data_IF_723926162636
#
_entry.id   IF_723926162636
#
_cell.length_a   1.000
_cell.length_b   1.000
_cell.length_c   1.000
_cell.angle_alpha   90.00
_cell.angle_beta   90.00
_cell.angle_gamma   90.00
#
_symmetry.space_group_name_H-M   'P 1'
#
loop_
_entity.id
_entity.type
_entity.pdbx_description
1 polymer ?
#
# COMPACT_ATOMS: atom_id res chain seq x y z
N UNK A 1 9.65 -47.83 38.37
CA UNK A 1 10.74 -47.77 37.20
C UNK A 1 8.98 -47.53 35.72
N UNK A 2 8.47 -47.43 35.73
CA UNK A 2 7.71 -46.83 34.70
C UNK A 2 7.76 -45.82 34.88
N UNK A 3 8.04 -44.80 35.69
CA UNK A 3 7.76 -43.66 35.41
C UNK A 3 9.20 -43.23 35.45
N UNK A 4 9.98 -43.76 34.89
CA UNK A 4 10.90 -43.30 34.16
C UNK A 4 10.51 -43.08 32.92
N UNK A 5 9.64 -43.72 31.98
CA UNK A 5 9.36 -43.53 31.31
C UNK A 5 8.39 -42.44 30.78
N UNK A 6 7.76 -42.31 31.42
CA UNK A 6 6.74 -40.93 31.73
C UNK A 6 7.59 -39.78 31.71
N UNK A 7 8.65 -39.49 31.94
CA UNK A 7 9.56 -39.02 32.10
C UNK A 7 9.94 -37.99 30.41
N UNK A 8 10.14 -39.50 29.73
CA UNK A 8 10.61 -39.41 28.51
C UNK A 8 9.91 -38.53 27.69
N UNK A 9 8.48 -39.49 27.93
CA UNK A 9 7.66 -38.81 26.99
C UNK A 9 6.90 -37.04 27.51
N UNK A 10 7.67 -36.64 28.28
CA UNK A 10 7.48 -35.04 28.64
C UNK A 10 8.09 -34.51 27.63
N UNK A 11 9.37 -34.92 27.85
CA UNK A 11 10.27 -34.48 27.01
C UNK A 11 10.09 -33.84 26.09
N UNK A 12 9.81 -35.13 24.87
CA UNK A 12 9.03 -35.34 23.48
C UNK A 12 8.36 -34.35 23.15
N UNK A 13 7.37 -34.46 24.34
CA UNK A 13 6.27 -33.50 24.05
C UNK A 13 6.80 -31.89 24.42
N UNK A 14 7.45 -31.73 24.91
CA UNK A 14 7.57 -30.41 24.96
C UNK A 14 8.47 -29.65 24.02
N UNK A 15 9.44 -31.01 23.17
CA UNK A 15 9.93 -30.27 21.82
C UNK A 15 8.64 -30.24 21.28
N UNK A 16 7.94 -30.73 20.54
CA UNK A 16 6.90 -30.81 19.55
C UNK A 16 6.74 -29.18 20.02
N UNK A 17 6.46 -28.91 21.54
CA UNK A 17 5.85 -27.32 21.36
C UNK A 17 6.86 -26.47 20.61
N UNK A 18 7.98 -26.82 20.94
CA UNK A 18 8.49 -25.43 20.46
C UNK A 18 8.61 -25.71 18.69
N UNK A 19 8.62 -26.43 18.50
CA UNK A 19 8.78 -26.33 16.87
C UNK A 19 7.35 -25.72 16.36
N UNK A 20 6.47 -25.91 16.82
CA UNK A 20 5.14 -25.10 16.21
C UNK A 20 5.49 -23.98 16.24
N UNK A 21 5.97 -23.35 17.61
CA UNK A 21 6.10 -21.92 17.23
C UNK A 21 7.41 -21.81 16.47
N UNK A 22 8.06 -21.95 15.51
CA UNK A 22 8.72 -21.37 14.72
C UNK A 22 8.16 -21.60 13.35
N UNK A 23 7.01 -22.26 13.62
CA UNK A 23 6.50 -21.84 12.03
C UNK A 23 6.04 -20.30 11.74
N UNK A 24 5.83 -20.08 12.76
CA UNK A 24 4.77 -18.83 12.75
C UNK A 24 5.84 -17.80 12.36
N UNK A 25 7.08 -18.38 12.34
CA UNK A 25 8.11 -17.63 11.98
C UNK A 25 8.34 -17.45 10.24
N UNK A 26 7.18 -17.77 9.62
CA UNK A 26 6.90 -17.48 8.06
C UNK A 26 6.84 -15.98 8.10
N UNK A 27 7.73 -15.51 7.83
CA UNK A 27 7.65 -13.93 8.05
C UNK A 27 6.60 -13.31 6.94
N UNK A 28 5.86 -12.66 7.88
CA UNK A 28 4.42 -12.19 7.56
C UNK A 28 4.83 -11.36 6.14
N UNK A 29 4.43 -11.08 5.05
CA UNK A 29 4.26 -11.06 4.01
C UNK A 29 4.50 -9.20 4.34
N UNK A 30 5.43 -8.43 3.92
CA UNK A 30 5.02 -7.06 4.15
C UNK A 30 3.94 -6.51 3.25
N UNK A 31 3.44 -5.66 3.39
CA UNK A 31 2.23 -5.18 2.28
C UNK A 31 3.11 -4.24 1.68
N UNK A 32 2.83 -4.32 0.02
CA UNK A 32 3.24 -3.71 -0.81
C UNK A 32 2.48 -3.37 -1.58
N UNK A 33 2.42 -1.45 -1.88
CA UNK A 33 1.21 -0.63 -2.35
C UNK A 33 1.58 -0.83 -3.87
N UNK A 34 2.32 -1.64 -4.70
CA UNK A 34 2.93 -2.02 -5.91
C UNK A 34 1.92 -2.15 -6.79
N UNK A 35 1.15 -1.71 -7.87
CA UNK A 35 0.31 -1.97 -8.85
C UNK A 35 -0.38 -0.53 -9.59
N UNK A 36 -1.37 -1.24 -9.90
CA UNK A 36 -2.49 -0.08 -10.69
C UNK A 36 -3.63 -0.16 -9.72
N UNK A 37 -3.34 1.15 -9.88
CA UNK A 37 -4.88 1.86 -8.53
C UNK A 37 -5.67 2.23 -9.69
N UNK A 38 -7.20 2.20 -9.71
CA UNK A 38 -8.13 3.10 -10.66
C UNK A 38 -8.78 4.25 -9.46
N UNK A 39 -8.58 5.40 -9.47
CA UNK A 39 -8.61 6.71 -8.46
C UNK A 39 -9.91 7.01 -8.92
N UNK A 40 -10.39 7.90 -7.73
CA UNK A 40 -11.87 8.81 -8.16
C UNK A 40 -11.68 9.72 -7.58
N UNK A 41 -11.81 11.16 -7.91
CA UNK A 41 -11.95 12.22 -6.37
C UNK A 41 -12.83 13.08 -6.86
N UNK A 42 -14.24 12.66 -6.28
CA UNK A 42 -15.24 14.11 -6.94
C UNK A 42 -14.96 15.20 -6.38
N UNK A 43 -15.88 15.66 -6.96
CA UNK A 43 -15.65 17.47 -7.11
C UNK A 43 -14.20 18.12 -7.59
N UNK A 44 -13.38 17.60 -7.91
CA UNK A 44 -12.55 18.53 -8.73
C UNK A 44 -13.04 18.74 -9.87
N UNK A 45 -12.08 19.83 -10.94
CA UNK A 45 -13.01 19.56 -11.98
C UNK A 45 -12.56 18.84 -13.13
N UNK A 46 -13.58 18.92 -14.01
CA UNK A 46 -14.25 17.57 -14.99
C UNK A 46 -12.56 17.46 -15.48
N UNK A 47 -12.88 16.15 -16.06
CA UNK A 47 -11.61 15.95 -16.65
C UNK A 47 -10.98 15.07 -16.08
N UNK A 48 -10.67 16.00 -14.57
CA UNK A 48 -9.79 15.03 -13.44
C UNK A 48 -9.89 14.21 -12.63
N UNK A 49 -11.88 13.63 -12.55
CA UNK A 49 -12.27 13.03 -11.24
C UNK A 49 -11.83 11.66 -11.00
N UNK A 50 -11.09 10.93 -12.20
CA UNK A 50 -10.63 9.82 -12.33
C UNK A 50 -9.74 9.42 -13.35
N UNK A 51 -9.12 8.41 -13.03
CA UNK A 51 -7.83 8.21 -13.48
C UNK A 51 -6.86 6.77 -13.02
N UNK A 52 -5.48 6.75 -13.28
CA UNK A 52 -4.60 5.45 -13.02
C UNK A 52 -3.78 6.17 -12.19
N UNK A 53 -3.58 5.38 -11.53
CA UNK A 53 -2.28 5.65 -10.48
C UNK A 53 -1.08 4.53 -10.85
N UNK A 54 0.02 4.61 -11.20
CA UNK A 54 0.44 3.36 -10.79
C UNK A 54 1.70 3.34 -9.74
N UNK A 55 1.92 2.68 -9.07
CA UNK A 55 3.06 2.34 -8.33
C UNK A 55 3.84 0.94 -8.70
N UNK A 56 5.52 1.53 -8.74
CA UNK A 56 6.57 0.09 -8.83
C UNK A 56 7.26 0.69 -7.82
N UNK A 57 8.63 -0.57 -7.36
CA UNK A 57 9.23 0.15 -6.78
C UNK A 57 10.68 0.84 -7.53
N UNK A 58 11.16 1.82 -7.06
CA UNK A 58 12.58 2.18 -7.28
C UNK A 58 13.60 2.34 -6.07
N UNK A 59 14.18 1.71 -6.38
CA UNK A 59 15.54 1.68 -5.60
C UNK A 59 14.35 1.08 -4.14
N UNK A 60 15.43 2.17 -3.19
CA UNK A 60 14.43 1.23 -1.74
C UNK A 60 13.33 2.51 -1.25
N UNK A 61 12.47 2.34 -2.70
CA UNK A 61 11.35 3.85 -2.00
C UNK A 61 10.43 3.10 -3.92
N UNK A 62 9.30 4.47 -3.51
CA UNK A 62 8.74 3.66 -4.86
C UNK A 62 8.46 5.08 -5.98
N UNK A 63 8.10 4.73 -6.93
CA UNK A 63 8.15 5.65 -7.88
C UNK A 63 6.05 5.63 -8.18
N UNK A 64 5.67 6.91 -8.25
CA UNK A 64 4.27 7.04 -8.40
C UNK A 64 3.70 7.44 -9.68
N UNK A 65 3.24 7.42 -10.77
CA UNK A 65 2.59 7.70 -12.00
C UNK A 65 1.64 7.89 -11.84
N UNK A 66 0.78 9.29 -12.54
CA UNK A 66 -0.71 9.25 -12.57
C UNK A 66 -1.21 9.34 -14.20
N UNK A 67 -1.75 8.67 -14.56
CA UNK A 67 -2.66 9.16 -15.71
C UNK A 67 -4.16 9.45 -15.54
N UNK A 68 -3.81 10.87 -15.46
CA UNK A 68 -4.69 12.09 -15.14
C UNK A 68 -5.98 12.04 -16.00
N UNK A 69 -6.02 11.51 -17.11
CA UNK A 69 -7.11 11.34 -18.29
C UNK A 69 -6.06 11.01 -19.43
N UNK A 70 -6.97 10.63 -20.66
CA UNK A 70 -6.26 10.20 -22.10
C UNK A 70 -5.22 10.72 -22.49
N UNK A 71 -4.74 12.27 -22.37
CA UNK A 71 -3.95 12.82 -22.85
C UNK A 71 -2.92 13.49 -21.54
N UNK A 72 -3.10 13.13 -20.61
CA UNK A 72 -2.12 13.52 -19.36
C UNK A 72 -1.26 13.01 -18.65
N UNK A 73 -0.23 12.37 -18.42
CA UNK A 73 0.38 11.82 -17.43
C UNK A 73 1.54 12.03 -16.87
N UNK A 74 1.39 12.39 -15.71
CA UNK A 74 2.51 12.55 -14.96
C UNK A 74 3.21 11.68 -13.77
N UNK A 75 4.79 12.07 -13.51
CA UNK A 75 5.24 11.33 -12.55
C UNK A 75 5.27 12.21 -11.20
N UNK A 76 5.16 11.65 -10.07
CA UNK A 76 4.89 12.42 -8.83
C UNK A 76 5.96 12.67 -8.28
N UNK A 77 5.81 13.28 -7.30
CA UNK A 77 7.47 14.05 -6.93
C UNK A 77 7.19 14.00 -5.39
N UNK A 78 8.27 14.24 -4.72
CA UNK A 78 8.63 13.96 -3.20
C UNK A 78 7.54 12.47 -2.73
N UNK A 79 7.94 11.62 -3.42
CA UNK A 79 7.23 10.40 -2.75
C UNK A 79 7.51 9.83 -1.57
N UNK A 80 6.67 9.66 -0.36
CA UNK A 80 7.31 9.23 0.51
C UNK A 80 6.04 8.26 1.44
N UNK A 81 6.95 6.82 1.33
CA UNK A 81 5.77 5.88 1.94
C UNK A 81 6.46 5.54 2.88
N UNK A 82 5.76 5.10 4.33
CA UNK A 82 5.87 4.63 5.18
C UNK A 82 4.84 4.36 6.03
N UNK A 83 4.96 2.80 6.47
CA UNK A 83 3.45 2.50 7.18
C UNK A 83 2.09 2.19 6.72
N UNK A 84 2.40 2.07 5.40
CA UNK A 84 1.22 2.10 4.11
C UNK A 84 0.52 3.47 4.73
N UNK A 85 1.43 4.56 4.90
CA UNK A 85 1.13 6.02 4.49
C UNK A 85 1.74 6.58 2.98
N UNK A 86 0.92 7.13 2.26
CA UNK A 86 2.11 7.44 1.13
C UNK A 86 1.26 8.98 0.84
N UNK A 87 2.38 9.47 0.67
CA UNK A 87 2.53 10.69 0.15
C UNK A 87 3.25 11.54 -1.04
N UNK A 88 3.06 12.35 -1.64
CA UNK A 88 3.33 12.83 -2.53
C UNK A 88 2.29 13.98 -3.11
N UNK A 89 3.35 14.69 -4.38
CA UNK A 89 2.72 15.80 -4.73
C UNK A 89 2.61 15.85 -6.31
N UNK A 90 2.23 15.84 -7.28
CA UNK A 90 1.95 16.03 -8.77
C UNK A 90 1.88 17.39 -8.80
N UNK A 91 2.39 18.49 -10.30
CA UNK A 91 2.43 19.36 -10.99
C UNK A 91 1.48 18.90 -11.92
N UNK A 92 -0.04 19.68 -11.82
CA UNK A 92 -0.98 20.11 -13.04
C UNK A 92 -1.07 20.95 -13.67
N UNK A 93 -1.13 21.08 -14.47
CA UNK A 93 -1.08 23.15 -15.16
C UNK A 93 -0.52 24.08 -14.24
N UNK A 94 0.38 23.94 -13.92
CA UNK A 94 1.54 24.74 -12.50
C UNK A 94 1.13 24.82 -11.25
N UNK A 95 -0.21 23.89 -11.40
CA UNK A 95 -0.32 23.78 -9.86
C UNK A 95 0.62 22.47 -8.84
N UNK A 96 0.63 22.90 -7.87
CA UNK A 96 0.90 21.98 -7.57
C UNK A 96 -0.18 21.30 -6.13
N UNK A 97 -0.40 19.53 -6.67
CA UNK A 97 -0.90 18.80 -5.97
C UNK A 97 -1.24 18.11 -4.78
N UNK A 98 -1.10 18.06 -3.59
CA UNK A 98 -0.64 17.24 -2.65
C UNK A 98 -1.31 15.78 -2.29
N UNK A 99 -1.26 15.07 -2.75
CA UNK A 99 -1.90 14.08 -2.13
C UNK A 99 -1.60 12.90 -0.79
N UNK A 100 -2.10 12.96 -0.03
CA UNK A 100 -1.58 12.14 1.76
C UNK A 100 -2.64 10.80 1.60
N UNK A 101 -2.28 9.69 1.76
CA UNK A 101 -3.52 9.20 2.43
C UNK A 101 -2.76 7.27 2.92
N UNK A 102 -3.30 6.53 3.12
CA UNK A 102 -3.17 5.18 3.70
C UNK A 102 -3.93 4.34 3.02
N UNK A 103 -3.12 2.72 3.11
CA UNK A 103 -3.61 1.82 1.99
C UNK A 103 -4.04 0.84 3.37
N UNK A 104 -5.04 -0.39 2.77
CA UNK A 104 -6.07 -0.88 3.80
C UNK A 104 -6.14 -2.01 2.50
N UNK A 105 -5.59 -3.05 2.36
CA UNK A 105 -5.22 -4.20 1.50
C UNK A 105 -5.36 -3.35 -0.13
N UNK A 106 -6.46 -3.36 -1.06
CA UNK A 106 -6.34 -3.34 -2.11
C UNK A 106 -7.39 -1.65 -2.31
N UNK A 107 -7.30 -0.93 -1.14
CA UNK A 107 -8.37 0.56 -0.92
C UNK A 107 -7.21 1.39 -0.91
N UNK A 108 -7.03 2.22 -1.56
CA UNK A 108 -5.89 3.74 -0.86
C UNK A 108 -6.80 4.74 -0.68
N UNK A 109 -7.11 5.20 0.89
CA UNK A 109 -7.86 6.39 0.65
C UNK A 109 -6.99 7.40 1.15
N UNK A 110 -7.12 8.77 0.50
CA UNK A 110 -6.56 9.80 0.84
C UNK A 110 -7.08 11.32 0.47
N UNK A 111 -6.20 12.05 1.16
CA UNK A 111 -6.89 13.47 0.60
C UNK A 111 -5.98 14.44 -0.05
N UNK A 112 -6.53 15.00 -1.23
CA UNK A 112 -5.65 15.81 -1.91
C UNK A 112 -6.32 16.96 -1.63
N UNK A 113 -5.31 18.17 -1.79
CA UNK A 113 -5.68 19.45 -1.91
C UNK A 113 -4.35 20.00 -2.58
N UNK A 114 -5.23 21.51 -2.90
CA UNK A 114 -4.48 22.54 -3.75
C UNK A 114 -5.28 23.37 -3.77
N UNK A 115 -5.23 24.55 -4.55
CA UNK A 115 -6.25 25.57 -4.07
C UNK A 115 -7.41 26.22 -4.24
N UNK A 116 -8.11 24.98 -4.59
CA UNK A 116 -9.11 24.88 -4.36
C UNK A 116 -9.99 24.45 -3.67
N UNK A 117 -8.98 23.61 -2.19
CA UNK A 117 -9.55 23.29 -1.36
C UNK A 117 -8.90 21.62 -1.72
N UNK A 118 -9.62 20.85 -0.33
CA UNK A 118 -8.95 19.32 -0.04
C UNK A 118 -9.91 18.45 -0.46
N UNK A 119 -9.68 18.14 -1.09
CA UNK A 119 -10.83 16.49 -1.81
C UNK A 119 -10.56 15.21 -1.04
N UNK A 120 -11.45 14.22 -1.28
CA UNK A 120 -11.38 12.90 -1.02
C UNK A 120 -11.15 12.39 -1.78
N UNK A 121 -9.96 11.22 -2.42
CA UNK A 121 -9.44 10.69 -2.98
C UNK A 121 -9.47 9.06 -2.60
N UNK A 122 -9.71 8.40 -3.50
CA UNK A 122 -10.47 7.12 -3.49
C UNK A 122 -9.16 6.09 -4.39
N UNK A 123 -8.94 5.14 -4.22
CA UNK A 123 -8.46 4.00 -5.33
C UNK A 123 -8.28 2.91 -5.29
N UNK A 124 -8.83 2.00 -5.93
CA UNK A 124 -8.76 0.45 -5.83
C UNK A 124 -7.65 -0.10 -6.71
N UNK A 125 -7.10 -1.03 -5.87
CA UNK A 125 -5.86 -1.45 -7.40
C UNK A 125 -6.56 -2.83 -7.89
N UNK A 126 -5.99 -2.75 -8.77
CA UNK A 126 -6.33 -3.73 -10.31
C UNK A 126 -6.03 -4.93 -10.05
N UNK A 127 -6.83 -5.82 -10.05
CA UNK A 127 -6.66 -7.28 -10.46
C UNK A 127 -6.29 -7.36 -11.32
N UNK A 128 -5.04 -8.42 -11.19
CA UNK A 128 -4.61 -9.22 -12.40
C UNK A 128 -5.80 -9.97 -12.94
N UNK A 129 -5.43 -9.93 -14.14
CA UNK A 129 -6.24 -10.95 -15.10
C UNK A 129 -5.79 -12.01 -15.35
#
# INVERSE_FOLDING_TARGET
MSYKVVSSLIVSLFLVVTMSSFTVDAPAMKYSPVGSWEYSVPGVQAGYEAGTMTIIEDGKGYKVTLQLNEYFKTDAEKVVYKRKTLSFSVLVETEEILVSGTFDGDKFTAKLSYSEGDFDLTALRKTAE
#
